data_IF_047593734698
#
_entry.id   IF_047593734698
#
_cell.length_a   1.000
_cell.length_b   1.000
_cell.length_c   1.000
_cell.angle_alpha   90.00
_cell.angle_beta   90.00
_cell.angle_gamma   90.00
#
_symmetry.space_group_name_H-M   'P 1'
#
loop_
_entity.id
_entity.type
_entity.pdbx_description
1 polymer ?
#
# COMPACT_ATOMS: atom_id res chain seq x y z
N UNK A 1 12.48 -25.25 20.81
CA UNK A 1 11.43 -24.56 19.97
C UNK A 1 10.64 -24.50 18.68
N UNK A 2 9.37 -24.86 18.50
CA UNK A 2 8.87 -24.70 17.07
C UNK A 2 8.57 -23.54 17.02
N UNK A 3 9.09 -22.39 16.11
CA UNK A 3 7.73 -21.53 15.65
C UNK A 3 7.06 -21.69 15.36
N UNK A 4 5.55 -21.82 15.17
CA UNK A 4 4.78 -22.21 14.24
C UNK A 4 4.70 -20.68 13.43
N UNK A 5 5.36 -21.04 12.68
CA UNK A 5 5.17 -19.89 11.30
C UNK A 5 3.32 -20.58 10.14
N UNK A 6 2.29 -19.83 11.05
CA UNK A 6 1.28 -19.62 10.31
C UNK A 6 1.51 -18.60 9.51
N UNK A 7 1.46 -19.16 8.07
CA UNK A 7 2.00 -18.43 6.81
C UNK A 7 1.99 -19.58 5.92
N UNK A 8 0.71 -19.17 4.70
CA UNK A 8 1.21 -20.21 3.58
C UNK A 8 2.15 -20.27 2.60
N UNK A 9 3.27 -20.44 2.93
CA UNK A 9 4.31 -21.00 2.12
C UNK A 9 4.06 -20.79 0.33
N UNK A 10 3.01 -21.69 0.36
CA UNK A 10 2.73 -21.02 -1.61
C UNK A 10 2.03 -20.33 -1.68
N UNK A 11 1.65 -19.09 -0.81
CA UNK A 11 1.07 -18.13 -1.51
C UNK A 11 2.38 -16.94 -0.93
N UNK A 12 3.11 -17.10 0.06
CA UNK A 12 4.44 -16.33 0.33
C UNK A 12 5.25 -16.54 -1.11
N UNK A 13 5.49 -17.89 -1.53
CA UNK A 13 6.38 -18.21 -2.55
C UNK A 13 5.94 -17.29 -3.90
N UNK A 14 4.50 -17.31 -3.89
CA UNK A 14 3.96 -17.25 -5.47
C UNK A 14 4.10 -15.30 -5.32
N UNK A 15 3.73 -15.02 -4.04
CA UNK A 15 4.03 -13.50 -4.00
C UNK A 15 5.29 -12.34 -4.37
N UNK A 16 6.51 -13.04 -3.82
CA UNK A 16 7.40 -13.10 -4.04
C UNK A 16 7.89 -13.31 -5.33
N UNK A 17 7.74 -14.15 -5.93
CA UNK A 17 7.83 -14.41 -7.85
C UNK A 17 7.55 -13.30 -8.53
N UNK A 18 5.85 -13.31 -8.14
CA UNK A 18 5.24 -12.10 -8.41
C UNK A 18 5.86 -10.51 -8.21
N UNK A 19 6.64 -9.83 -7.29
CA UNK A 19 7.18 -8.65 -6.86
C UNK A 19 8.61 -8.83 -7.29
N UNK A 20 9.24 -9.77 -7.74
CA UNK A 20 10.54 -10.21 -8.19
C UNK A 20 10.56 -9.94 -10.15
N UNK A 21 9.60 -10.03 -10.46
CA UNK A 21 9.29 -10.13 -12.25
C UNK A 21 8.06 -8.33 -12.22
N UNK A 22 7.61 -7.87 -11.11
CA UNK A 22 7.44 -6.68 -11.38
C UNK A 22 8.46 -5.58 -11.05
N UNK A 23 9.69 -5.77 -11.03
CA UNK A 23 10.90 -5.58 -10.51
C UNK A 23 11.47 -4.76 -12.10
N UNK A 24 11.14 -6.10 -13.37
CA UNK A 24 11.21 -5.58 -14.70
C UNK A 24 10.04 -4.95 -15.56
N UNK A 25 8.90 -5.36 -14.76
CA UNK A 25 8.17 -4.75 -15.70
C UNK A 25 7.29 -3.27 -15.01
N UNK A 26 7.87 -2.77 -14.04
CA UNK A 26 7.24 -1.00 -13.78
C UNK A 26 8.35 -0.62 -12.69
N UNK A 27 8.44 0.72 -13.34
CA UNK A 27 9.54 1.58 -12.96
C UNK A 27 9.65 1.97 -11.21
N UNK A 28 8.15 2.60 -11.39
CA UNK A 28 7.55 2.73 -10.04
C UNK A 28 7.48 1.51 -9.04
N UNK A 29 7.55 -0.03 -9.15
CA UNK A 29 7.95 -0.80 -8.59
C UNK A 29 9.86 -1.13 -7.83
N UNK A 30 10.59 -0.70 -8.99
CA UNK A 30 12.02 -0.66 -8.76
C UNK A 30 12.15 0.73 -7.64
N UNK A 31 11.55 2.06 -7.88
CA UNK A 31 12.11 2.99 -7.07
C UNK A 31 11.84 2.76 -5.95
N UNK A 32 10.61 2.19 -5.34
CA UNK A 32 10.04 1.33 -4.14
C UNK A 32 10.71 0.49 -3.17
N UNK A 33 11.09 -0.51 -4.30
CA UNK A 33 12.19 -1.24 -3.94
C UNK A 33 13.55 -1.03 -3.47
N UNK A 34 13.84 0.03 -4.22
CA UNK A 34 15.49 0.67 -3.88
C UNK A 34 15.12 1.67 -2.75
N UNK A 35 14.37 2.32 -2.43
CA UNK A 35 13.56 2.99 -1.56
C UNK A 35 14.17 2.39 -0.11
N UNK A 36 13.68 0.45 -0.08
CA UNK A 36 13.56 -0.26 0.89
C UNK A 36 14.81 -0.60 0.93
N UNK A 37 15.62 -0.85 0.39
CA UNK A 37 17.26 -1.34 0.30
C UNK A 37 17.97 -0.12 0.95
N UNK A 38 17.82 1.27 0.25
CA UNK A 38 18.47 2.40 1.09
C UNK A 38 18.24 2.57 2.43
N UNK A 39 16.77 2.14 3.25
CA UNK A 39 16.74 1.85 4.17
C UNK A 39 17.20 1.04 5.45
N UNK A 40 18.17 0.03 4.44
CA UNK A 40 19.05 -1.27 5.48
C UNK A 40 18.10 -2.04 5.30
N UNK A 41 16.79 -2.40 4.47
CA UNK A 41 15.80 -3.59 4.45
C UNK A 41 16.06 -4.67 3.88
N UNK A 42 16.76 -6.36 4.95
CA UNK A 42 17.06 -7.49 4.21
C UNK A 42 15.79 -7.54 2.79
N UNK A 43 16.66 -8.01 2.09
CA UNK A 43 16.48 -8.68 0.88
C UNK A 43 14.45 -9.36 0.64
N UNK A 44 14.42 -10.03 1.35
CA UNK A 44 13.88 -10.94 1.84
C UNK A 44 12.21 -10.27 2.25
N UNK A 45 12.48 -9.43 3.17
CA UNK A 45 11.89 -8.21 3.88
C UNK A 45 11.51 -6.83 2.83
N UNK A 46 12.12 -6.68 1.80
CA UNK A 46 11.72 -5.97 1.12
C UNK A 46 10.70 -6.23 -0.12
N UNK A 47 11.31 -7.29 -0.89
CA UNK A 47 10.29 -8.00 -1.66
C UNK A 47 8.94 -8.52 -1.28
N UNK A 48 8.55 -8.60 0.60
CA UNK A 48 7.69 -8.86 0.96
C UNK A 48 6.75 -8.10 1.11
N UNK A 49 7.73 -6.08 1.59
CA UNK A 49 6.80 -5.58 1.34
C UNK A 49 6.38 -4.89 0.03
N UNK A 50 7.12 -5.06 -0.65
CA UNK A 50 6.66 -5.13 -2.24
C UNK A 50 5.46 -5.74 -2.85
N UNK A 51 5.60 -7.21 -2.59
CA UNK A 51 4.83 -7.91 -2.82
C UNK A 51 3.44 -7.62 -2.19
N UNK A 52 3.72 -7.53 -0.76
CA UNK A 52 2.27 -6.76 -0.59
C UNK A 52 1.13 -5.57 -0.63
N UNK A 53 2.26 -4.39 -1.20
CA UNK A 53 2.02 -3.64 -1.73
C UNK A 53 0.85 -3.70 -3.43
N UNK A 54 1.72 -5.03 -4.22
CA UNK A 54 0.94 -4.89 -5.92
C UNK A 54 -0.16 -5.22 -5.17
N UNK A 55 -0.62 -6.38 -3.77
CA UNK A 55 -1.67 -6.75 -4.14
C UNK A 55 -2.50 -5.89 -3.74
N UNK A 56 -2.46 -5.05 -2.78
CA UNK A 56 -3.52 -3.92 -2.76
C UNK A 56 -3.65 -2.87 -3.42
N UNK A 57 -2.47 -2.56 -4.51
CA UNK A 57 -3.39 -2.03 -5.70
C UNK A 57 -3.77 -2.80 -7.21
N UNK A 58 -3.75 -4.29 -7.14
CA UNK A 58 -4.48 -5.24 -7.60
C UNK A 58 -5.88 -5.21 -7.00
N UNK A 59 -5.84 -5.39 -5.83
CA UNK A 59 -7.25 -5.13 -5.22
C UNK A 59 -7.67 -3.93 -5.79
N UNK A 60 -7.25 -2.52 -5.43
CA UNK A 60 -7.87 -1.31 -5.69
C UNK A 60 -8.57 -1.48 -7.35
N UNK A 61 -7.66 -1.71 -8.43
CA UNK A 61 -7.81 -2.24 -9.69
C UNK A 61 -8.83 -3.05 -9.68
N UNK A 62 -9.43 -4.39 -8.96
CA UNK A 62 -10.01 -5.21 -9.41
C UNK A 62 -11.34 -4.64 -8.54
N UNK A 63 -11.52 -4.05 -7.40
CA UNK A 63 -12.88 -2.90 -6.52
C UNK A 63 -13.08 -1.94 -7.66
N UNK A 64 -12.23 -1.38 -7.83
CA UNK A 64 -12.87 -0.31 -9.23
C UNK A 64 -13.20 -0.82 -10.38
N UNK A 65 -13.04 -2.00 -10.93
CA UNK A 65 -13.30 -2.49 -12.08
C UNK A 65 -12.64 -1.50 -13.07
N UNK A 66 -11.32 -1.07 -13.07
CA UNK A 66 -10.35 0.08 -13.53
C UNK A 66 -9.44 -0.98 -14.25
N UNK A 67 -8.78 -0.80 -15.70
CA UNK A 67 -7.24 -1.06 -15.62
C UNK A 67 -6.05 -0.72 -14.84
N UNK A 68 -5.31 -1.34 -14.93
CA UNK A 68 -4.13 -0.61 -13.79
C UNK A 68 -3.31 0.46 -14.82
N UNK A 69 -3.24 1.31 -14.27
CA UNK A 69 -2.61 2.72 -14.37
C UNK A 69 -1.30 3.02 -13.71
N UNK A 70 -0.26 3.04 -13.43
CA UNK A 70 1.02 3.11 -13.59
C UNK A 70 0.98 4.38 -12.88
N UNK A 71 0.50 5.43 -12.97
CA UNK A 71 0.58 6.63 -12.27
C UNK A 71 -0.61 6.62 -11.37
N UNK A 72 -1.63 6.01 -11.28
CA UNK A 72 -2.68 6.21 -9.85
C UNK A 72 -1.98 4.73 -8.65
N UNK A 73 -1.62 4.01 -9.70
CA UNK A 73 -1.29 2.63 -8.54
C UNK A 73 -0.37 3.23 -7.61
N UNK A 74 0.63 4.02 -7.58
CA UNK A 74 1.72 4.58 -7.30
C UNK A 74 1.45 6.47 -6.64
N UNK A 75 0.21 6.78 -7.04
CA UNK A 75 -0.01 8.17 -6.85
C UNK A 75 -1.07 7.89 -5.35
N UNK A 76 -1.80 6.73 -5.22
CA UNK A 76 -2.70 6.52 -3.45
C UNK A 76 -1.16 6.52 -2.74
N UNK A 77 0.15 6.88 -2.67
CA UNK A 77 0.75 6.85 -1.34
C UNK A 77 0.54 8.34 -0.79
N UNK A 78 -0.01 9.22 -1.07
CA UNK A 78 0.18 10.60 -0.80
C UNK A 78 -1.24 10.45 0.50
N UNK A 79 -2.04 9.49 0.31
CA UNK A 79 -4.02 9.91 1.00
C UNK A 79 -4.20 8.91 2.10
N UNK A 80 -3.33 7.59 2.28
CA UNK A 80 -3.11 6.31 2.71
C UNK A 80 -2.83 6.60 3.97
N UNK A 81 -1.93 7.85 4.73
CA UNK A 81 -1.76 8.17 5.90
C UNK A 81 -2.91 8.82 6.51
N UNK A 82 -4.05 8.45 6.73
CA UNK A 82 -5.11 9.45 7.17
C UNK A 82 -6.59 8.72 7.37
N UNK A 83 -6.73 7.51 7.47
CA UNK A 83 -8.19 6.86 7.90
C UNK A 83 -7.60 6.04 9.46
N UNK A 84 -7.46 7.27 10.05
CA UNK A 84 -7.45 6.86 11.52
C UNK A 84 -9.23 6.41 11.58
N UNK A 85 -8.80 5.64 13.09
CA UNK A 85 -10.35 5.02 13.77
C UNK A 85 -10.94 6.08 14.42
N UNK A 86 -12.48 6.05 13.34
CA UNK A 86 -13.56 6.87 14.89
C UNK A 86 -14.29 6.06 14.57
N UNK A 87 -14.68 5.20 14.66
CA UNK A 87 -16.00 4.55 15.62
C UNK A 87 -16.32 5.58 16.52
N UNK A 88 -17.33 6.33 16.51
CA UNK A 88 -17.11 7.38 17.69
C UNK A 88 -18.80 8.66 17.25
N UNK A 89 -19.81 7.88 17.37
CA UNK A 89 -21.20 8.36 17.39
C UNK A 89 -21.04 9.75 18.09
N UNK A 90 -20.99 11.11 17.60
CA UNK A 90 -21.64 11.94 18.42
C UNK A 90 -22.35 12.93 17.07
N UNK A 91 -23.54 13.48 17.27
CA UNK A 91 -24.73 14.51 16.41
C UNK A 91 -23.94 15.62 16.93
N UNK A 92 -24.32 16.38 16.04
CA UNK A 92 -24.10 17.83 16.26
C UNK A 92 -22.97 18.47 16.27
N UNK A 93 -22.31 20.06 15.54
CA UNK A 93 -22.15 20.82 15.75
C UNK A 93 -21.18 21.50 14.87
N UNK A 94 -21.07 22.64 14.43
CA UNK A 94 -21.89 23.94 14.19
C UNK A 94 -21.28 24.66 12.93
N UNK A 95 -22.30 24.70 12.16
CA UNK A 95 -21.63 26.05 10.91
C UNK A 95 -21.84 26.86 11.13
N UNK A 96 -20.07 27.12 11.33
CA UNK A 96 -19.59 28.80 11.59
C UNK A 96 -19.02 29.34 10.49
N UNK A 97 -20.18 29.92 9.86
CA UNK A 97 -20.03 30.89 8.29
C UNK A 97 -20.10 32.48 9.22
N UNK A 98 -19.38 32.97 9.26
CA UNK A 98 -19.49 33.98 9.37
C UNK A 98 -18.05 34.58 9.80
N UNK A 99 -17.26 35.10 8.73
CA UNK A 99 -18.17 36.84 7.85
C UNK A 99 -17.47 37.96 8.81
N UNK A 100 -16.21 38.43 9.13
CA UNK A 100 -16.09 39.97 8.98
C UNK A 100 -14.64 39.72 8.90
N UNK A 101 -14.37 40.80 8.26
CA UNK A 101 -13.05 41.38 8.47
C UNK A 101 -13.39 42.96 7.89
N UNK A 102 -12.87 44.29 8.78
CA UNK A 102 -13.16 45.49 8.94
C UNK A 102 -14.34 45.99 9.55
#
# INVERSE_FOLDING_TARGET
MHARFVHNTRLVDALTRQAQGALTGSAGARAYYDRQRARGVGHQAALRQLANRLVGILHGCLRARAAYDEANAWAYQVDAVGSDTTVGSDGTRLLARDGLTA
#
